data_IF_330152934568
#
_entry.id   IF_330152934568
#
_cell.length_a   1.000
_cell.length_b   1.000
_cell.length_c   1.000
_cell.angle_alpha   90.00
_cell.angle_beta   90.00
_cell.angle_gamma   90.00
#
_symmetry.space_group_name_H-M   'P 1'
#
loop_
_entity.id
_entity.type
_entity.pdbx_description
1 polymer ?
#
# COMPACT_ATOMS: atom_id res chain seq x y z
N UNK A 1 -14.40 19.73 0.46
CA UNK A 1 -15.73 20.66 0.95
C UNK A 1 -16.53 19.77 0.05
N UNK A 2 -16.60 19.78 -1.38
CA UNK A 2 -17.21 18.75 -1.72
C UNK A 2 -17.61 16.91 -1.43
N UNK A 3 -17.12 16.89 -0.70
CA UNK A 3 -16.89 15.07 -0.19
C UNK A 3 -17.17 15.11 0.68
N UNK A 4 -17.03 16.37 1.81
CA UNK A 4 -17.42 16.23 3.20
C UNK A 4 -19.09 16.58 3.30
N UNK A 5 -19.53 17.68 1.91
CA UNK A 5 -21.27 18.01 1.89
C UNK A 5 -21.78 16.40 1.52
N UNK A 6 -21.26 15.46 0.68
CA UNK A 6 -21.49 14.80 0.06
C UNK A 6 -21.74 13.27 0.98
N UNK A 7 -20.64 13.22 1.93
CA UNK A 7 -20.33 11.98 2.77
C UNK A 7 -19.97 12.47 3.76
N UNK A 8 -19.82 13.48 4.35
CA UNK A 8 -19.62 13.98 6.10
C UNK A 8 -21.11 13.64 6.80
N UNK A 9 -20.43 13.92 8.20
CA UNK A 9 -21.19 13.13 9.54
C UNK A 9 -22.54 14.49 9.23
N UNK A 10 -23.97 14.08 8.96
CA UNK A 10 -25.02 14.87 8.75
C UNK A 10 -25.84 15.08 10.31
N UNK A 11 -25.24 14.17 11.27
CA UNK A 11 -26.03 14.51 12.69
C UNK A 11 -24.60 14.15 13.41
N UNK A 12 -24.79 14.55 14.38
CA UNK A 12 -24.14 14.67 15.84
C UNK A 12 -24.07 13.46 16.93
N UNK A 13 -24.67 12.29 16.24
CA UNK A 13 -25.00 11.41 17.25
C UNK A 13 -23.81 10.46 17.33
N UNK A 14 -23.32 10.12 18.53
CA UNK A 14 -22.43 8.89 18.54
C UNK A 14 -22.40 7.84 18.27
N UNK A 15 -23.79 7.23 18.06
CA UNK A 15 -23.68 5.89 17.87
C UNK A 15 -24.62 5.59 16.17
N UNK A 16 -24.48 6.86 15.10
CA UNK A 16 -24.76 6.59 13.84
C UNK A 16 -23.72 6.77 13.07
N UNK A 17 -24.08 5.22 12.32
CA UNK A 17 -23.19 4.43 11.13
C UNK A 17 -22.74 4.89 9.89
N UNK A 18 -21.83 5.47 10.22
CA UNK A 18 -21.65 6.50 8.48
C UNK A 18 -21.64 5.63 7.38
N UNK A 19 -22.21 4.99 6.82
CA UNK A 19 -22.30 4.25 5.81
C UNK A 19 -21.81 4.59 4.44
N UNK A 20 -22.21 5.97 4.18
CA UNK A 20 -21.80 6.73 3.08
C UNK A 20 -19.97 6.74 3.35
N UNK A 21 -19.73 7.47 4.35
CA UNK A 21 -17.88 7.48 4.53
C UNK A 21 -17.43 6.01 4.38
N UNK A 22 -17.53 5.28 4.87
CA UNK A 22 -17.26 3.37 5.34
C UNK A 22 -17.22 3.30 3.45
N UNK A 23 -18.04 3.40 2.40
CA UNK A 23 -17.88 2.74 1.42
C UNK A 23 -17.44 4.03 0.49
N UNK A 24 -17.27 4.95 0.45
CA UNK A 24 -16.24 5.71 0.25
C UNK A 24 -14.61 5.42 0.51
N UNK A 25 -14.00 5.26 1.93
CA UNK A 25 -13.33 4.75 1.90
C UNK A 25 -13.00 3.16 1.42
N UNK A 26 -13.85 2.73 1.76
CA UNK A 26 -13.81 0.79 1.18
C UNK A 26 -13.47 1.31 -0.70
N UNK A 27 -13.94 1.93 -1.19
CA UNK A 27 -13.54 1.99 -2.58
C UNK A 27 -12.45 2.92 -2.99
N UNK A 28 -11.77 3.78 -2.09
CA UNK A 28 -10.86 4.26 -1.92
C UNK A 28 -9.80 3.37 -2.48
N UNK A 29 -9.87 2.44 -1.14
CA UNK A 29 -9.06 1.28 -1.03
C UNK A 29 -8.93 0.46 -1.91
N UNK A 30 -9.64 -0.01 -2.60
CA UNK A 30 -9.92 -0.54 -3.66
C UNK A 30 -8.82 -0.38 -4.97
N UNK A 31 -9.47 1.29 -5.42
CA UNK A 31 -8.98 1.85 -6.27
C UNK A 31 -7.12 1.87 -5.98
N UNK A 32 -6.72 2.23 -4.76
CA UNK A 32 -5.69 2.00 -4.96
C UNK A 32 -4.94 0.94 -5.11
N UNK A 33 -5.32 -0.06 -4.74
CA UNK A 33 -4.76 -2.13 -4.49
C UNK A 33 -4.71 -1.94 -6.18
N UNK A 34 -5.56 -1.98 -6.86
CA UNK A 34 -5.60 -2.03 -8.52
C UNK A 34 -4.73 -1.25 -8.49
N UNK A 35 -4.30 0.08 -8.57
CA UNK A 35 -3.26 0.80 -9.25
C UNK A 35 -1.72 0.18 -9.09
N UNK A 36 -2.06 0.19 -7.54
CA UNK A 36 -0.84 -0.54 -6.85
C UNK A 36 -0.19 -2.00 -7.87
N UNK A 37 -1.25 -2.61 -7.80
CA UNK A 37 -1.37 -3.77 -8.51
C UNK A 37 -0.74 -3.76 -10.17
N UNK A 38 -1.36 -2.97 -10.86
CA UNK A 38 -0.99 -2.62 -12.35
C UNK A 38 0.60 -2.25 -12.39
N UNK A 39 1.00 -1.50 -11.48
CA UNK A 39 2.58 -0.95 -11.40
C UNK A 39 3.09 -2.24 -11.04
N UNK A 40 3.24 -2.65 -9.78
CA UNK A 40 3.71 -4.37 -9.61
C UNK A 40 3.99 -4.92 -10.59
N UNK A 41 3.22 -5.31 -11.29
CA UNK A 41 3.27 -6.32 -12.46
C UNK A 41 3.69 -5.58 -13.88
N UNK A 42 3.66 -4.22 -14.05
CA UNK A 42 4.56 -3.68 -15.20
C UNK A 42 6.28 -3.46 -14.82
N UNK A 43 6.60 -3.59 -13.16
CA UNK A 43 7.59 -3.59 -12.92
C UNK A 43 7.84 -4.73 -13.12
N UNK A 44 7.29 -5.77 -12.81
CA UNK A 44 8.28 -7.35 -12.47
C UNK A 44 8.13 -7.66 -14.29
N UNK A 45 7.37 -7.21 -14.98
CA UNK A 45 7.59 -8.25 -16.03
C UNK A 45 7.44 -7.54 -17.33
N UNK A 46 7.64 -5.79 -17.06
CA UNK A 46 7.90 -4.99 -18.08
C UNK A 46 9.22 -4.31 -18.21
N UNK A 47 10.02 -4.17 -16.53
CA UNK A 47 11.11 -3.64 -16.61
C UNK A 47 12.47 -5.04 -16.52
N UNK A 48 11.47 -5.83 -15.21
CA UNK A 48 12.93 -7.03 -14.93
C UNK A 48 12.69 -8.20 -15.55
N UNK A 49 11.96 -8.43 -16.73
CA UNK A 49 11.63 -9.62 -17.41
C UNK A 49 11.53 -10.48 -16.34
N UNK A 50 10.73 -10.11 -15.39
CA UNK A 50 10.20 -11.61 -14.75
C UNK A 50 11.18 -11.66 -13.15
N UNK A 51 10.93 -12.96 -12.37
CA UNK A 51 10.83 -13.10 -10.95
C UNK A 51 12.25 -13.33 -11.30
N UNK A 52 12.94 -13.94 -12.00
CA UNK A 52 14.82 -14.62 -12.19
C UNK A 52 15.67 -12.95 -12.27
N UNK A 53 14.71 -11.84 -13.11
CA UNK A 53 15.77 -10.85 -12.95
C UNK A 53 15.22 -10.44 -11.96
N UNK A 54 14.40 -9.80 -11.50
CA UNK A 54 14.20 -9.30 -10.03
C UNK A 54 15.25 -9.76 -8.98
N UNK A 55 15.55 -11.14 -8.93
CA UNK A 55 16.37 -11.57 -7.71
C UNK A 55 17.84 -11.53 -8.18
N UNK A 56 18.52 -11.46 -9.35
CA UNK A 56 19.61 -11.48 -10.15
C UNK A 56 19.77 -9.84 -9.61
N UNK A 57 18.96 -8.81 -10.33
CA UNK A 57 19.42 -7.29 -9.62
C UNK A 57 19.55 -7.11 -8.35
N UNK A 58 18.59 -7.83 -7.41
CA UNK A 58 18.79 -7.78 -6.08
C UNK A 58 20.50 -8.38 -5.26
N UNK A 59 20.73 -9.39 -6.14
CA UNK A 59 21.99 -9.57 -5.69
C UNK A 59 23.33 -9.22 -6.33
N UNK A 60 23.12 -8.93 -7.46
CA UNK A 60 24.03 -7.77 -7.94
C UNK A 60 24.37 -6.58 -7.56
N UNK A 61 23.40 -6.02 -7.36
CA UNK A 61 23.29 -4.97 -6.82
C UNK A 61 23.51 -4.73 -5.27
N UNK A 62 24.85 -4.18 -4.54
CA UNK A 62 25.14 -4.14 -3.45
C UNK A 62 24.20 -3.53 -2.16
N UNK A 63 23.55 -2.44 -2.88
CA UNK A 63 22.55 -1.84 -1.62
C UNK A 63 21.18 -2.78 -1.10
N UNK A 64 20.89 -2.92 -2.80
CA UNK A 64 19.90 -3.66 -2.69
C UNK A 64 19.80 -5.32 -1.72
N UNK A 65 20.94 -5.72 -2.20
CA UNK A 65 21.57 -6.88 -1.47
C UNK A 65 21.31 -6.61 -0.39
N UNK A 66 22.02 -5.69 0.58
CA UNK A 66 22.37 -5.22 2.05
C UNK A 66 20.54 -4.98 2.49
N UNK A 67 19.58 -4.51 2.02
CA UNK A 67 18.66 -4.26 2.01
C UNK A 67 17.47 -5.31 2.34
N UNK A 68 17.41 -6.55 1.13
CA UNK A 68 16.89 -7.41 1.47
C UNK A 68 17.40 -9.01 1.91
N UNK A 69 19.27 -8.65 1.77
CA UNK A 69 19.42 -10.34 2.30
C UNK A 69 20.24 -10.40 3.37
N UNK A 70 20.44 -9.09 3.75
CA UNK A 70 21.06 -8.80 5.12
C UNK A 70 20.29 -10.26 6.16
N UNK A 71 21.08 -10.44 7.08
CA UNK A 71 20.42 -10.77 8.15
C UNK A 71 19.40 -10.22 9.76
N UNK A 72 18.50 -10.35 9.40
CA UNK A 72 17.75 -9.91 10.07
C UNK A 72 18.17 -9.91 11.78
N UNK A 73 18.26 -8.75 12.18
CA UNK A 73 18.57 -8.59 14.11
C UNK A 73 16.55 -9.23 14.79
N UNK A 74 17.16 -10.61 15.34
CA UNK A 74 16.11 -10.73 15.90
C UNK A 74 15.36 -10.04 17.05
N UNK A 75 16.07 -8.97 17.86
CA UNK A 75 15.34 -8.45 18.62
C UNK A 75 14.85 -6.98 18.04
N UNK A 76 15.29 -6.50 17.07
CA UNK A 76 14.91 -5.72 15.96
C UNK A 76 13.60 -6.04 15.62
N UNK A 77 13.38 -6.85 14.88
CA UNK A 77 12.43 -7.81 14.55
C UNK A 77 11.16 -8.17 15.50
N UNK A 78 11.45 -8.44 16.76
CA UNK A 78 10.48 -8.48 18.04
C UNK A 78 10.01 -7.22 17.67
N UNK A 79 10.59 -6.36 18.45
CA UNK A 79 10.10 -5.10 18.42
C UNK A 79 9.39 -4.26 17.51
N UNK A 80 9.95 -4.32 16.39
CA UNK A 80 9.04 -3.89 14.81
C UNK A 80 7.87 -4.62 14.95
N UNK A 81 7.32 -5.78 15.20
CA UNK A 81 6.53 -6.59 15.28
C UNK A 81 5.30 -6.18 16.06
N UNK A 82 6.19 -6.11 17.52
CA UNK A 82 5.02 -5.62 18.66
C UNK A 82 4.50 -4.22 18.07
N UNK A 83 5.48 -3.19 17.82
CA UNK A 83 4.72 -2.06 17.56
C UNK A 83 3.79 -2.15 16.63
N UNK A 84 4.01 -3.19 15.33
CA UNK A 84 3.04 -3.29 14.22
C UNK A 84 1.64 -3.69 14.86
N UNK A 85 1.84 -4.56 15.68
CA UNK A 85 0.34 -4.51 16.47
C UNK A 85 -0.26 -3.89 16.83
N UNK A 86 0.80 -3.45 17.63
CA UNK A 86 0.08 -2.31 18.80
C UNK A 86 -0.21 -0.99 17.84
N UNK A 87 -0.31 -1.06 16.61
CA UNK A 87 -0.79 0.14 15.96
C UNK A 87 -1.78 0.12 15.25
N UNK A 88 -2.29 -1.09 15.32
CA UNK A 88 -3.93 -1.34 15.26
C UNK A 88 -4.62 -0.81 16.26
N UNK A 89 -4.42 -0.99 17.62
CA UNK A 89 -5.34 -0.60 18.72
C UNK A 89 -4.94 0.77 19.04
N UNK A 90 -4.03 1.60 18.97
CA UNK A 90 -3.37 3.08 18.62
C UNK A 90 -4.04 3.69 17.72
N UNK A 91 -3.83 3.95 16.98
CA UNK A 91 -4.29 4.53 15.82
C UNK A 91 -6.27 4.91 15.46
N UNK A 92 -6.52 5.92 16.06
CA UNK A 92 -7.84 6.38 16.32
C UNK A 92 -8.90 6.14 15.25
N UNK A 93 -7.96 6.41 14.06
CA UNK A 93 -9.00 6.00 12.89
C UNK A 93 -9.04 4.47 12.79
N UNK A 94 -7.93 3.22 13.04
CA UNK A 94 -8.32 2.37 13.00
C UNK A 94 -9.18 1.32 14.02
N UNK A 95 -9.07 2.11 15.31
CA UNK A 95 -9.68 1.62 16.58
C UNK A 95 -10.95 1.72 16.41
N UNK A 96 -11.81 3.06 15.30
CA UNK A 96 -12.90 3.85 15.60
C UNK A 96 -13.70 3.20 14.16
N UNK A 97 -12.90 2.16 13.15
CA UNK A 97 -13.19 1.49 11.97
C UNK A 97 -13.65 -0.22 12.45
N UNK A 98 -12.93 -0.59 13.65
CA UNK A 98 -12.61 -2.31 13.97
C UNK A 98 -13.86 -2.21 15.21
N UNK A 99 -14.21 -1.68 16.13
CA UNK A 99 -14.92 -1.10 17.40
C UNK A 99 -16.31 -0.62 16.89
N UNK A 100 -16.06 0.96 16.73
CA UNK A 100 -17.44 1.08 16.16
C UNK A 100 -17.98 1.48 15.21
N UNK A 101 -17.71 1.08 14.12
CA UNK A 101 -18.18 0.89 12.91
C UNK A 101 -18.65 -0.88 12.24
N UNK A 102 -18.61 -1.20 13.43
CA UNK A 102 -18.83 -2.90 13.58
C UNK A 102 -20.25 -2.92 13.55
N UNK A 103 -20.88 -4.19 12.88
CA UNK A 103 -22.76 -4.08 12.54
C UNK A 103 -22.36 -6.09 13.03
N UNK A 104 -21.78 -6.68 12.42
CA UNK A 104 -22.03 -7.69 12.98
C UNK A 104 -20.68 -8.99 12.71
N UNK A 105 -20.53 -9.80 13.52
CA UNK A 105 -19.88 -10.67 14.12
C UNK A 105 -18.92 -11.68 12.63
N UNK A 106 -19.91 -11.81 11.73
CA UNK A 106 -19.43 -12.59 10.61
C UNK A 106 -18.32 -11.34 9.58
N UNK A 107 -18.61 -9.84 9.71
CA UNK A 107 -17.69 -8.89 9.55
C UNK A 107 -16.84 -8.63 9.71
N UNK A 108 -16.68 -8.86 10.84
CA UNK A 108 -14.96 -9.20 11.54
C UNK A 108 -14.20 -10.44 11.61
N UNK A 109 -15.24 -11.30 11.32
CA UNK A 109 -14.64 -12.78 10.47
C UNK A 109 -13.82 -12.78 9.56
N UNK A 110 -14.65 -12.03 8.42
CA UNK A 110 -14.26 -11.89 7.48
C UNK A 110 -13.23 -11.04 7.27
N UNK A 111 -13.21 -9.69 7.37
CA UNK A 111 -11.53 -8.87 7.79
C UNK A 111 -10.67 -9.07 8.63
N UNK A 112 -10.77 -10.20 9.24
CA UNK A 112 -9.34 -10.64 10.07
C UNK A 112 -8.78 -11.62 9.14
N UNK A 113 -9.18 -11.95 8.18
CA UNK A 113 -8.46 -12.95 6.94
C UNK A 113 -8.14 -11.49 5.17
N UNK A 114 -8.83 -10.57 4.78
CA UNK A 114 -8.66 -10.04 4.10
C UNK A 114 -7.89 -8.61 4.49
N UNK A 115 -7.85 -8.55 5.43
CA UNK A 115 -6.84 -7.41 5.85
C UNK A 115 -5.48 -7.74 5.74
N UNK A 116 -5.18 -8.76 6.50
CA UNK A 116 -3.75 -9.25 6.75
C UNK A 116 -3.61 -9.69 4.45
N UNK A 117 -4.49 -9.88 4.05
CA UNK A 117 -4.41 -10.85 2.56
C UNK A 117 -3.98 -9.37 2.13
N UNK A 118 -4.22 -8.32 2.10
CA UNK A 118 -4.12 -6.49 1.41
C UNK A 118 -2.88 -6.02 1.54
N UNK A 119 -2.87 -6.35 2.52
CA UNK A 119 -1.10 -6.00 3.64
C UNK A 119 -0.03 -6.94 2.40
N UNK A 120 -0.63 -8.10 2.94
CA UNK A 120 0.49 -8.88 2.12
C UNK A 120 0.71 -8.72 0.79
N UNK A 121 -0.47 -8.35 -0.11
CA UNK A 121 0.02 -8.08 -1.68
C UNK A 121 0.58 -7.20 -1.56
N UNK A 122 0.35 -5.85 -1.03
CA UNK A 122 1.16 -4.51 -0.85
C UNK A 122 2.24 -4.87 -0.60
N UNK A 123 2.77 -5.65 0.74
CA UNK A 123 4.15 -5.56 0.52
C UNK A 123 5.42 -6.22 -0.29
N UNK A 124 4.39 -7.29 -1.43
CA UNK A 124 4.79 -8.53 -1.72
C UNK A 124 5.39 -7.14 -3.50
N UNK A 125 3.95 -6.74 -3.63
CA UNK A 125 4.43 -5.48 -4.94
C UNK A 125 5.77 -4.47 -4.66
N UNK A 126 5.74 -3.73 -3.21
CA UNK A 126 6.78 -3.02 -3.30
C UNK A 126 8.29 -3.29 -3.77
N UNK A 127 8.43 -4.70 -3.39
CA UNK A 127 9.87 -5.36 -3.82
C UNK A 127 10.25 -4.99 -5.38
N UNK A 128 9.46 -5.84 -6.39
CA UNK A 128 9.71 -5.25 -7.90
C UNK A 128 9.60 -3.42 -8.55
N UNK A 129 8.74 -2.93 -7.48
CA UNK A 129 8.74 -1.53 -7.85
C UNK A 129 10.08 -0.93 -7.42
N UNK A 130 10.80 -1.04 -5.92
CA UNK A 130 11.26 -0.26 -5.75
C UNK A 130 12.69 -0.76 -6.42
N UNK A 131 13.17 -2.41 -6.95
CA UNK A 131 14.30 -2.62 -7.56
C UNK A 131 14.13 -1.94 -8.93
N UNK A 132 12.86 -2.09 -9.49
CA UNK A 132 13.10 -1.76 -10.96
C UNK A 132 13.19 -0.12 -11.05
N UNK A 133 12.67 0.54 -10.08
CA UNK A 133 12.84 2.28 -9.89
C UNK A 133 14.45 2.33 -9.45
N UNK A 134 15.43 1.71 -9.02
CA UNK A 134 16.87 1.70 -8.90
C UNK A 134 17.67 1.51 -9.55
N UNK A 135 17.17 0.75 -10.86
CA UNK A 135 17.49 0.21 -11.83
C UNK A 135 16.98 0.87 -13.07
N UNK A 136 16.14 1.60 -13.02
CA UNK A 136 15.88 2.38 -13.81
C UNK A 136 16.03 4.23 -13.74
N UNK A 137 15.67 4.69 -12.84
CA UNK A 137 16.30 5.71 -12.19
C UNK A 137 17.23 6.43 -12.17
N UNK A 138 18.16 5.39 -11.28
CA UNK A 138 19.57 5.73 -11.03
C UNK A 138 19.55 6.88 -9.89
N UNK A 139 18.50 6.88 -8.84
CA UNK A 139 18.14 7.69 -7.79
C UNK A 139 18.55 7.28 -7.13
N UNK A 140 19.23 8.21 -5.62
CA UNK A 140 18.77 7.58 -4.36
C UNK A 140 17.94 7.41 -4.17
N UNK A 141 17.56 6.44 -3.01
CA UNK A 141 16.29 5.50 -2.01
C UNK A 141 15.61 6.56 -1.31
N UNK A 142 16.28 7.92 -1.24
CA UNK A 142 15.34 8.98 -1.05
C UNK A 142 14.47 9.17 -1.48
N UNK A 143 14.57 9.27 -2.34
CA UNK A 143 13.06 9.48 -3.55
C UNK A 143 12.21 8.49 -3.44
N UNK A 144 12.46 6.89 -3.33
CA UNK A 144 11.47 5.63 -3.73
C UNK A 144 10.20 6.07 -3.56
N UNK A 145 9.62 6.77 -2.52
CA UNK A 145 8.14 7.14 -2.49
C UNK A 145 7.42 7.55 -4.12
N UNK A 146 8.25 8.18 -4.79
CA UNK A 146 8.25 8.65 -5.96
C UNK A 146 7.56 7.14 -6.95
N UNK A 147 8.90 6.60 -7.08
CA UNK A 147 9.26 5.12 -7.77
C UNK A 147 7.84 4.73 -8.54
N UNK A 148 6.34 4.75 -7.60
CA UNK A 148 4.96 4.08 -8.56
C UNK A 148 4.54 5.23 -9.26
N UNK A 149 5.22 6.32 -9.50
CA UNK A 149 4.56 7.51 -10.34
C UNK A 149 5.54 7.63 -10.91
N UNK A 150 6.90 7.42 -10.89
CA UNK A 150 8.14 7.91 -12.04
C UNK A 150 8.53 6.53 -12.87
N UNK A 151 8.09 5.73 -12.44
CA UNK A 151 8.13 4.35 -13.10
C UNK A 151 7.53 4.88 -14.37
N UNK A 152 5.96 4.58 -14.13
CA UNK A 152 5.27 4.66 -15.77
C UNK A 152 5.33 6.04 -16.47
N UNK A 153 5.92 6.95 -15.93
CA UNK A 153 6.40 8.38 -16.69
C UNK A 153 7.15 7.86 -17.27
N UNK A 154 8.74 7.40 -17.10
CA UNK A 154 9.77 7.11 -17.56
C UNK A 154 9.97 6.59 -18.74
N UNK A 155 8.92 5.17 -18.77
CA UNK A 155 8.42 4.58 -19.64
C UNK A 155 7.45 4.82 -20.89
N UNK A 156 7.02 5.97 -20.42
CA UNK A 156 6.18 6.65 -21.47
C UNK A 156 4.53 5.86 -21.26
N UNK A 157 4.41 5.33 -20.35
CA UNK A 157 3.20 4.49 -20.01
C UNK A 157 2.01 5.66 -19.47
N UNK A 158 1.63 6.61 -20.19
CA UNK A 158 0.72 7.90 -19.82
C UNK A 158 -0.84 7.38 -18.84
N UNK A 159 -1.16 6.31 -19.60
CA UNK A 159 -2.39 5.73 -18.69
C UNK A 159 -2.54 5.05 -17.67
N UNK A 160 -0.89 4.50 -17.41
CA UNK A 160 -0.59 3.99 -15.97
C UNK A 160 -0.23 5.08 -15.18
N UNK A 161 0.58 6.04 -15.52
CA UNK A 161 0.81 7.60 -14.29
C UNK A 161 -0.92 7.95 -14.66
N UNK A 162 -1.90 8.18 -15.16
CA UNK A 162 -2.84 8.79 -14.99
C UNK A 162 -3.91 8.24 -13.86
N UNK A 163 -3.51 6.68 -14.00
CA UNK A 163 -4.22 5.86 -12.77
C UNK A 163 -3.70 5.72 -11.13
N UNK A 164 -2.53 5.73 -11.32
CA UNK A 164 -1.42 5.68 -9.84
C UNK A 164 -1.71 7.05 -9.56
N UNK A 165 -1.82 8.04 -10.49
CA UNK A 165 -1.83 9.44 -9.52
C UNK A 165 -3.62 9.83 -9.21
N UNK A 166 -4.61 9.17 -10.10
CA UNK A 166 -5.73 9.28 -9.79
C UNK A 166 -5.68 8.18 -7.69
N UNK A 167 -4.93 7.09 -8.26
CA UNK A 167 -4.71 6.08 -6.91
C UNK A 167 -4.23 6.97 -5.58
N UNK A 168 -3.36 8.00 -6.04
CA UNK A 168 -2.64 9.12 -5.00
C UNK A 168 -3.38 9.73 -4.71
N UNK A 169 -3.68 10.25 -5.44
CA UNK A 169 -5.19 11.79 -4.88
C UNK A 169 -5.91 11.77 -4.06
N UNK A 170 -6.69 9.85 -4.45
CA UNK A 170 -7.60 9.24 -3.55
C UNK A 170 -7.39 9.34 -1.61
N UNK A 171 -5.82 9.31 -1.70
CA UNK A 171 -4.84 9.08 0.04
C UNK A 171 -4.78 10.27 0.38
N UNK A 172 -5.22 11.45 -0.56
CA UNK A 172 -5.03 12.86 0.09
C UNK A 172 -6.45 13.68 0.77
#
# INVERSE_FOLDING_TARGET
IIFSILFGTRNINVTEHQYGMMNAIAFESIVKLVAFIFVGIFALYYILDGPKDLYNTIVETPHLNSLFLSKIDTPTFIIQTILAASAIFCLPRQFHVSAVEYHQERDLKFARFIFPLYLLIFSLLIMPILVAGSKVLNTSLLNADFYVLLLPISQGQGWLAVLVFIGGLSAA
#
